data_IF_669800829510
#
_entry.id   IF_669800829510
#
_cell.length_a   1.000
_cell.length_b   1.000
_cell.length_c   1.000
_cell.angle_alpha   90.00
_cell.angle_beta   90.00
_cell.angle_gamma   90.00
#
_symmetry.space_group_name_H-M   'P 1'
#
loop_
_entity.id
_entity.type
_entity.pdbx_description
1 polymer ?
#
# COMPACT_ATOMS: atom_id res chain seq x y z
N UNK A 1 -13.16 18.51 9.32
CA UNK A 1 -13.59 18.54 10.81
C UNK A 1 -13.08 17.60 11.60
N UNK A 2 -12.81 17.95 13.06
CA UNK A 2 -13.02 17.09 14.25
C UNK A 2 -14.06 17.58 15.40
N UNK A 3 -14.29 16.59 15.89
CA UNK A 3 -14.75 16.64 17.74
C UNK A 3 -14.26 16.11 18.52
N UNK A 4 -13.32 15.65 18.32
CA UNK A 4 -12.59 14.90 19.66
C UNK A 4 -12.00 13.61 18.92
N UNK A 5 -10.88 13.25 19.23
CA UNK A 5 -9.80 12.19 19.33
C UNK A 5 -9.42 11.68 18.01
N UNK A 6 -9.26 13.04 16.97
CA UNK A 6 -8.69 12.56 15.51
C UNK A 6 -7.93 11.46 15.16
N UNK A 7 -6.96 11.18 16.77
CA UNK A 7 -5.66 10.19 16.16
C UNK A 7 -6.15 8.84 16.05
N UNK A 8 -7.69 8.44 16.98
CA UNK A 8 -7.99 7.59 16.89
C UNK A 8 -8.89 7.02 15.43
N UNK A 9 -9.60 7.92 15.30
CA UNK A 9 -10.65 7.71 13.78
C UNK A 9 -9.49 7.57 12.46
N UNK A 10 -8.22 8.23 12.44
CA UNK A 10 -6.77 8.19 12.28
C UNK A 10 -6.62 6.69 11.92
N UNK A 11 -6.16 6.50 13.21
CA UNK A 11 -6.25 4.66 13.29
C UNK A 11 -6.85 3.78 12.42
N UNK A 12 -8.05 3.82 12.37
CA UNK A 12 -8.95 3.63 12.30
C UNK A 12 -8.97 3.15 10.29
N UNK A 13 -8.73 4.27 9.90
CA UNK A 13 -8.65 4.53 8.58
C UNK A 13 -7.63 4.26 7.98
N UNK A 14 -6.56 4.33 8.65
CA UNK A 14 -5.21 4.10 8.27
C UNK A 14 -5.09 2.61 7.86
N UNK A 15 -5.39 1.94 9.05
CA UNK A 15 -5.96 0.73 8.89
C UNK A 15 -7.00 -0.17 7.77
N UNK A 16 -7.87 0.34 7.39
CA UNK A 16 -8.82 0.34 5.94
C UNK A 16 -8.11 0.57 5.01
N UNK A 17 -7.01 1.57 4.77
CA UNK A 17 -6.54 1.97 3.85
C UNK A 17 -5.61 1.18 3.43
N UNK A 18 -4.50 0.83 4.72
CA UNK A 18 -3.44 -0.16 4.30
C UNK A 18 -4.32 -1.72 3.78
N UNK A 19 -5.69 -2.05 4.11
CA UNK A 19 -5.66 -3.25 3.53
C UNK A 19 -6.14 -2.96 2.43
N UNK A 20 -6.75 -1.63 2.36
CA UNK A 20 -7.22 -1.78 0.61
C UNK A 20 -6.25 -1.36 -0.63
N UNK A 21 -5.15 -1.12 0.22
CA UNK A 21 -4.31 -1.17 -0.69
C UNK A 21 -3.38 -2.68 -0.77
N UNK A 22 -3.76 -3.63 -0.34
CA UNK A 22 -3.20 -4.83 -0.20
C UNK A 22 -1.96 -5.17 0.44
N UNK A 23 -1.86 -4.49 1.41
CA UNK A 23 -0.26 -4.65 1.93
C UNK A 23 -1.03 -5.74 3.36
N UNK A 24 0.00 -6.79 3.66
CA UNK A 24 -0.66 -7.41 4.53
C UNK A 24 -0.38 -7.36 5.40
N UNK A 25 -1.07 -6.45 6.14
CA UNK A 25 -0.97 -6.28 7.81
C UNK A 25 -1.52 -7.45 8.29
N UNK A 26 -1.28 -7.65 10.03
CA UNK A 26 -1.16 -8.75 10.63
C UNK A 26 -2.58 -9.12 11.01
N UNK A 27 -3.01 -8.10 11.42
CA UNK A 27 -5.19 -7.44 11.67
C UNK A 27 -5.31 -6.49 11.39
N UNK A 28 -6.57 -6.05 11.35
CA UNK A 28 -7.06 -4.58 11.14
C UNK A 28 -7.00 -4.30 13.20
N UNK A 29 -6.97 -2.62 13.27
CA UNK A 29 -6.60 -2.22 14.13
C UNK A 29 -7.53 -0.93 14.14
N UNK A 30 -8.31 -1.05 15.08
CA UNK A 30 -8.90 0.03 15.63
C UNK A 30 -8.86 0.78 17.04
N UNK A 31 -9.08 2.00 16.72
CA UNK A 31 -8.77 3.24 18.27
C UNK A 31 -9.82 3.65 18.64
N UNK A 32 -10.12 3.53 19.76
CA UNK A 32 -10.78 4.82 20.59
C UNK A 32 -10.77 5.75 22.14
N UNK A 33 -10.94 6.21 22.03
CA UNK A 33 -10.65 6.82 23.26
C UNK A 33 -11.95 6.78 24.37
N UNK A 34 -11.53 6.86 25.95
CA UNK A 34 -12.20 6.87 27.17
C UNK A 34 -12.15 8.42 27.72
N UNK A 35 -12.66 9.03 28.48
CA UNK A 35 -12.81 10.01 29.50
C UNK A 35 -13.09 9.39 30.92
N UNK A 36 -12.48 10.49 31.70
CA UNK A 36 -12.82 10.38 32.98
C UNK A 36 -13.79 11.85 33.01
N UNK A 37 -14.45 11.59 34.11
CA UNK A 37 -15.26 12.57 34.85
C UNK A 37 -15.63 12.68 36.56
N UNK A 38 -14.60 13.13 37.21
CA UNK A 38 -14.63 12.78 38.48
C UNK A 38 -15.49 13.78 39.70
N UNK A 39 -16.43 13.42 40.35
CA UNK A 39 -17.09 14.04 41.20
C UNK A 39 -16.56 13.98 42.60
N UNK A 40 -17.19 14.37 44.00
CA UNK A 40 -16.65 14.75 45.18
C UNK A 40 -15.97 13.55 46.00
N UNK A 41 -16.00 12.17 45.74
CA UNK A 41 -15.48 11.51 46.10
C UNK A 41 -15.04 10.36 45.26
N UNK A 42 -14.30 9.19 45.77
CA UNK A 42 -13.48 8.48 45.05
C UNK A 42 -13.92 7.35 44.56
N UNK A 43 -15.47 7.36 44.58
CA UNK A 43 -16.60 6.49 43.28
C UNK A 43 -17.55 7.20 43.37
N UNK A 44 -17.55 8.32 43.09
CA UNK A 44 -18.38 9.39 42.24
C UNK A 44 -17.57 9.60 41.38
N UNK A 45 -17.50 8.49 39.67
CA UNK A 45 -17.08 9.29 38.67
C UNK A 45 -17.99 8.66 37.69
N UNK A 46 -17.92 8.76 35.99
CA UNK A 46 -18.44 8.43 35.12
C UNK A 46 -17.21 8.10 33.77
N UNK A 47 -16.92 6.88 33.19
CA UNK A 47 -16.05 7.05 32.07
C UNK A 47 -17.10 7.12 30.85
N UNK A 48 -16.71 8.17 30.21
CA UNK A 48 -17.61 8.70 28.84
C UNK A 48 -16.36 7.83 28.17
N UNK A 49 -17.51 6.95 26.61
CA UNK A 49 -16.96 6.26 25.83
C UNK A 49 -16.73 7.20 24.29
N UNK A 50 -16.15 7.24 23.53
CA UNK A 50 -15.93 8.39 22.13
C UNK A 50 -15.69 9.43 22.73
N UNK A 51 -15.09 9.82 23.50
CA UNK A 51 -14.84 11.81 23.80
C UNK A 51 -15.05 12.48 22.89
N UNK A 52 -15.76 14.00 23.19
CA UNK A 52 -15.49 15.08 22.28
C UNK A 52 -14.41 16.15 23.09
N UNK A 53 -14.50 16.76 22.41
CA UNK A 53 -13.36 17.67 22.33
C UNK A 53 -13.65 18.67 23.79
N UNK A 54 -14.84 18.80 24.37
CA UNK A 54 -15.21 19.44 25.43
C UNK A 54 -15.01 18.49 26.51
N UNK A 55 -15.07 17.39 26.48
CA UNK A 55 -15.29 16.13 27.45
C UNK A 55 -13.50 16.18 27.35
N UNK A 56 -12.60 15.88 26.61
CA UNK A 56 -11.20 15.94 26.29
C UNK A 56 -10.99 17.12 27.43
N UNK A 57 -10.90 18.32 26.59
CA UNK A 57 -10.45 19.67 27.76
C UNK A 57 -11.08 19.68 29.53
N UNK A 58 -12.05 19.31 29.24
CA UNK A 58 -12.48 19.70 30.92
C UNK A 58 -12.76 18.19 31.43
N UNK A 59 -12.61 17.36 30.89
CA UNK A 59 -12.41 16.02 31.75
C UNK A 59 -11.50 15.54 32.08
N UNK A 60 -11.29 14.98 33.39
CA UNK A 60 -10.20 14.63 34.45
C UNK A 60 -8.66 13.36 33.65
N UNK A 61 -9.49 12.93 32.93
CA UNK A 61 -8.92 11.58 31.85
C UNK A 61 -8.95 11.67 30.46
N UNK A 62 -8.22 11.61 29.73
CA UNK A 62 -8.15 10.90 28.11
C UNK A 62 -7.64 10.31 28.23
N UNK A 63 -8.45 8.69 27.60
CA UNK A 63 -7.29 7.43 27.79
C UNK A 63 -7.76 6.90 26.04
N UNK A 64 -6.50 6.90 25.24
CA UNK A 64 -7.13 6.58 23.82
C UNK A 64 -6.46 5.09 24.14
N UNK A 65 -6.79 4.31 23.04
CA UNK A 65 -6.73 2.85 23.30
C UNK A 65 -6.97 2.06 21.46
N UNK A 66 -5.34 1.70 20.82
CA UNK A 66 -5.49 0.90 19.83
C UNK A 66 -5.55 -0.84 20.22
N UNK A 67 -6.18 -1.36 19.27
CA UNK A 67 -5.45 -2.91 19.56
C UNK A 67 -6.64 -4.04 18.22
N UNK A 68 -5.78 -4.81 17.74
CA UNK A 68 -6.69 -5.73 17.40
C UNK A 68 -7.76 -6.71 17.98
N UNK A 69 -8.56 -7.75 18.07
CA UNK A 69 -9.21 -8.90 18.22
C UNK A 69 -8.50 -9.34 19.71
N UNK A 70 -7.15 -9.32 19.38
CA UNK A 70 -6.59 -10.13 20.20
C UNK A 70 -5.63 -9.71 21.29
N UNK A 71 -5.95 -8.27 21.20
CA UNK A 71 -5.31 -7.32 22.32
C UNK A 71 -4.82 -6.30 22.39
N UNK A 72 -4.24 -5.41 23.08
CA UNK A 72 -3.93 -3.79 22.87
C UNK A 72 -2.92 -3.85 21.75
N UNK A 73 -2.27 -2.59 21.12
CA UNK A 73 -1.27 -2.70 20.61
C UNK A 73 -0.60 -1.16 20.45
N UNK A 74 -1.31 -0.03 21.25
CA UNK A 74 -1.08 0.93 21.79
C UNK A 74 -2.16 1.68 22.60
N UNK A 75 -1.44 2.49 23.78
CA UNK A 75 -2.32 3.07 24.31
C UNK A 75 -1.36 4.76 24.59
N UNK A 76 -2.30 5.36 25.08
CA UNK A 76 -1.98 6.93 25.66
C UNK A 76 -3.17 7.41 26.29
N UNK A 77 -2.36 7.77 26.95
CA UNK A 77 -2.86 8.37 28.72
C UNK A 77 -2.47 9.86 29.34
N UNK A 78 -3.55 10.99 29.19
CA UNK A 78 -3.65 12.18 29.85
C UNK A 78 -4.42 11.96 30.97
N UNK A 79 -3.47 12.20 32.13
CA UNK A 79 -4.61 12.61 33.34
C UNK A 79 -4.11 13.80 33.74
N UNK A 80 -5.19 14.80 34.53
CA UNK A 80 -5.14 15.98 34.83
C UNK A 80 -5.45 16.08 36.17
N UNK A 81 -5.32 14.12 36.66
CA UNK A 81 -5.98 14.86 38.69
C UNK A 81 -4.57 13.71 38.95
N UNK A 82 -4.19 13.97 40.51
CA UNK A 82 -3.34 13.47 40.90
C UNK A 82 -2.97 11.58 41.12
N UNK A 83 -4.05 11.34 40.44
CA UNK A 83 -3.80 9.86 40.34
C UNK A 83 -5.36 8.98 39.80
N UNK A 84 -5.15 7.94 39.14
CA UNK A 84 -6.42 6.87 39.36
C UNK A 84 -6.06 5.81 39.78
N UNK A 85 -7.68 5.18 40.68
CA UNK A 85 -7.72 4.18 41.42
C UNK A 85 -7.72 2.61 39.86
N UNK A 86 -7.19 1.81 40.45
CA UNK A 86 -6.85 0.67 39.91
C UNK A 86 -8.17 -0.19 39.28
N UNK A 87 -9.22 0.40 39.53
CA UNK A 87 -10.70 0.23 39.30
C UNK A 87 -11.37 1.19 38.23
N UNK A 88 -10.95 2.39 37.93
CA UNK A 88 -10.97 3.11 37.20
C UNK A 88 -10.26 3.06 35.96
N UNK A 89 -8.82 2.21 36.20
CA UNK A 89 -8.00 1.86 35.12
C UNK A 89 -8.74 0.71 34.24
N UNK A 90 -9.25 -0.33 35.21
CA UNK A 90 -9.97 -1.44 34.52
C UNK A 90 -10.85 -1.23 33.99
N UNK A 91 -11.60 -0.21 34.71
CA UNK A 91 -13.26 -0.32 33.70
C UNK A 91 -12.94 0.52 32.54
N UNK A 92 -11.67 1.89 32.46
CA UNK A 92 -11.63 2.06 31.49
C UNK A 92 -11.33 1.38 30.24
N UNK A 93 -10.57 0.61 30.78
CA UNK A 93 -9.61 -0.50 29.37
C UNK A 93 -10.97 -1.47 29.20
N UNK A 94 -11.96 -1.84 30.38
CA UNK A 94 -13.00 -2.80 29.76
C UNK A 94 -13.42 -1.94 28.52
N UNK A 95 -14.47 -0.83 29.07
CA UNK A 95 -14.82 -0.11 27.94
C UNK A 95 -14.16 0.01 26.66
N UNK A 96 -12.55 0.19 26.76
CA UNK A 96 -12.09 0.45 25.39
C UNK A 96 -12.24 -0.96 24.55
N UNK A 97 -12.23 -1.99 24.96
CA UNK A 97 -12.38 -3.50 24.74
C UNK A 97 -13.43 -3.43 23.62
N UNK A 98 -14.60 -2.99 24.67
CA UNK A 98 -15.93 -3.54 24.14
C UNK A 98 -16.24 -2.13 23.05
N UNK A 99 -15.85 -0.67 22.98
CA UNK A 99 -15.81 -0.01 21.93
C UNK A 99 -15.15 -0.45 20.46
N UNK A 100 -13.56 -1.08 21.01
CA UNK A 100 -13.16 -1.61 20.12
C UNK A 100 -13.59 -2.39 19.07
N UNK A 101 -14.06 -3.69 20.08
CA UNK A 101 -14.58 -5.14 19.18
C UNK A 101 -15.66 -4.78 18.33
N UNK A 102 -16.71 -3.45 18.73
CA UNK A 102 -17.83 -2.76 18.08
C UNK A 102 -17.43 -2.32 16.59
N UNK A 103 -16.11 -1.08 16.62
CA UNK A 103 -15.87 -1.00 15.15
C UNK A 103 -15.10 -1.79 14.67
N UNK A 104 -14.12 -2.77 15.24
CA UNK A 104 -13.92 -4.08 14.37
C UNK A 104 -14.87 -4.56 13.15
N UNK A 105 -15.73 -5.04 13.97
CA UNK A 105 -16.73 -5.85 13.78
C UNK A 105 -17.60 -5.52 12.71
N UNK A 106 -18.08 -4.55 13.52
CA UNK A 106 -19.80 -4.09 13.06
C UNK A 106 -19.42 -2.51 12.28
N UNK A 107 -18.34 -2.30 12.31
CA UNK A 107 -18.16 -1.14 11.11
C UNK A 107 -17.05 -0.98 9.97
N UNK A 108 -15.46 -1.80 10.58
CA UNK A 108 -14.74 -1.89 10.03
C UNK A 108 -15.14 -3.26 9.35
N UNK A 109 -14.84 -4.51 9.66
CA UNK A 109 -14.81 -5.71 8.86
C UNK A 109 -15.64 -5.86 7.68
N UNK A 110 -17.56 -5.67 7.87
CA UNK A 110 -17.90 -5.26 7.30
C UNK A 110 -17.87 -4.25 6.06
N UNK A 111 -16.75 -3.58 5.60
CA UNK A 111 -16.08 -2.61 4.62
C UNK A 111 -14.87 -3.79 3.67
N UNK A 112 -14.21 -4.02 4.72
CA UNK A 112 -12.53 -4.67 4.57
C UNK A 112 -12.29 -6.12 5.43
N UNK A 113 -12.56 -6.92 5.39
CA UNK A 113 -12.83 -8.28 6.41
C UNK A 113 -11.14 -8.68 6.42
N UNK A 114 -10.04 -8.45 5.09
CA UNK A 114 -9.14 -8.67 4.94
C UNK A 114 -8.37 -7.98 4.19
N UNK A 115 -6.87 -8.17 4.36
CA UNK A 115 -6.19 -6.96 3.41
C UNK A 115 -6.48 -7.60 1.51
N UNK A 116 -6.91 -6.96 0.63
CA UNK A 116 -6.63 -7.25 -0.69
C UNK A 116 -5.87 -7.93 -0.87
N UNK A 117 -5.83 -8.90 -1.74
CA UNK A 117 -4.54 -9.78 -2.93
C UNK A 117 -4.25 -8.97 -3.38
N UNK A 118 -4.76 -7.47 -4.60
CA UNK A 118 -4.15 -6.91 -4.90
C UNK A 118 -4.39 -5.20 -5.16
N UNK A 119 -3.41 -4.34 -5.37
CA UNK A 119 -3.24 -3.28 -4.92
C UNK A 119 -5.06 -2.50 -6.11
N UNK A 120 -5.85 -1.54 -5.45
CA UNK A 120 -7.19 -0.86 -6.39
C UNK A 120 -6.62 -0.21 -7.80
N UNK A 121 -7.82 -0.66 -8.65
CA UNK A 121 -7.42 -0.29 -9.94
C UNK A 121 -6.83 1.20 -10.03
N UNK A 122 -7.12 2.35 -9.35
CA UNK A 122 -6.14 2.97 -9.80
C UNK A 122 -4.90 3.82 -8.47
N UNK A 123 -4.78 2.63 -7.71
CA UNK A 123 -3.42 2.45 -7.16
C UNK A 123 -2.51 2.54 -7.54
N UNK A 124 -0.97 3.16 -7.49
CA UNK A 124 0.14 3.09 -8.66
C UNK A 124 0.52 1.33 -8.14
N UNK A 125 1.09 0.90 -9.23
CA UNK A 125 1.29 -0.51 -9.79
C UNK A 125 2.67 -0.82 -9.45
N UNK A 126 3.80 -1.62 -9.09
CA UNK A 126 5.19 -1.46 -9.09
C UNK A 126 5.12 -2.85 -9.59
N UNK A 127 5.46 -3.13 -10.58
CA UNK A 127 6.05 -4.62 -11.30
C UNK A 127 8.25 -4.44 -11.28
N UNK A 128 8.34 -5.87 -10.66
CA UNK A 128 9.66 -6.21 -10.99
C UNK A 128 10.01 -7.23 -12.03
N UNK A 129 11.27 -6.65 -12.73
CA UNK A 129 12.00 -7.45 -13.62
C UNK A 129 13.15 -7.61 -13.32
N UNK A 130 13.57 -8.60 -13.52
CA UNK A 130 15.14 -8.88 -12.97
C UNK A 130 16.01 -9.58 -14.77
N UNK A 131 17.17 -8.67 -14.94
CA UNK A 131 17.80 -8.89 -16.27
C UNK A 131 19.04 -9.29 -15.95
N UNK A 132 20.05 -9.85 -17.27
CA UNK A 132 21.38 -10.47 -16.80
C UNK A 132 21.95 -8.88 -16.49
N UNK A 133 22.86 -8.11 -15.45
CA UNK A 133 23.49 -7.18 -15.73
C UNK A 133 24.18 -6.28 -17.00
N UNK A 134 24.65 -7.61 -17.70
CA UNK A 134 25.48 -7.52 -18.97
C UNK A 134 24.12 -6.61 -19.61
N UNK A 135 22.79 -7.40 -19.78
CA UNK A 135 22.16 -6.33 -20.86
C UNK A 135 21.60 -5.39 -20.21
N UNK A 136 21.90 -4.76 -19.44
CA UNK A 136 21.31 -3.26 -18.89
C UNK A 136 21.48 -2.35 -20.58
N UNK A 137 22.65 -1.98 -20.65
CA UNK A 137 23.21 -1.30 -21.84
C UNK A 137 22.33 -1.35 -23.18
N UNK A 138 21.63 -2.87 -23.58
CA UNK A 138 20.70 -3.02 -24.06
C UNK A 138 19.51 -2.39 -24.13
N UNK A 139 18.85 -2.40 -22.56
CA UNK A 139 17.62 -1.99 -22.66
C UNK A 139 17.75 -0.58 -22.72
N UNK A 140 19.00 0.12 -22.22
CA UNK A 140 19.25 1.37 -21.95
C UNK A 140 19.32 2.30 -23.19
N UNK A 141 20.19 1.77 -24.09
CA UNK A 141 20.16 1.90 -25.46
C UNK A 141 20.88 2.48 -25.79
N UNK A 142 21.71 3.08 -27.19
CA UNK A 142 22.35 4.80 -27.31
C UNK A 142 21.71 6.07 -27.06
N UNK A 143 22.17 6.29 -25.85
CA UNK A 143 21.74 7.82 -25.16
C UNK A 143 20.75 7.99 -24.69
N UNK A 144 19.83 6.26 -23.97
CA UNK A 144 18.91 6.44 -23.81
C UNK A 144 17.60 6.10 -24.39
N UNK A 145 17.80 5.94 -25.66
CA UNK A 145 16.74 6.04 -27.06
C UNK A 145 15.81 4.70 -26.60
N UNK A 146 16.61 3.73 -26.52
CA UNK A 146 15.62 2.39 -26.13
C UNK A 146 14.61 2.76 -24.98
N UNK A 147 15.24 2.94 -23.38
CA UNK A 147 14.16 2.99 -22.39
C UNK A 147 13.38 4.22 -22.55
N UNK A 148 13.54 5.42 -22.97
CA UNK A 148 12.85 6.70 -23.66
C UNK A 148 11.62 5.94 -24.33
N UNK A 149 12.06 5.73 -25.67
CA UNK A 149 10.79 4.80 -26.66
C UNK A 149 10.06 3.91 -25.64
N UNK A 150 10.11 2.83 -24.48
CA UNK A 150 9.69 1.88 -24.33
C UNK A 150 8.64 2.79 -23.02
N UNK A 151 9.29 4.24 -22.86
CA UNK A 151 8.06 4.71 -21.68
C UNK A 151 7.86 5.94 -22.58
N UNK A 152 7.87 6.11 -23.37
CA UNK A 152 6.74 7.01 -24.37
C UNK A 152 5.84 6.12 -25.26
N UNK A 153 5.77 4.93 -25.28
CA UNK A 153 5.24 4.01 -26.03
C UNK A 153 4.00 3.52 -25.07
N UNK A 154 4.49 3.63 -23.49
CA UNK A 154 3.71 2.58 -22.53
C UNK A 154 3.21 3.69 -21.33
N UNK A 155 3.79 4.55 -20.96
CA UNK A 155 3.28 6.03 -20.39
C UNK A 155 3.90 5.64 -18.72
N UNK A 156 4.88 4.35 -18.62
CA UNK A 156 5.39 3.98 -17.60
C UNK A 156 6.55 4.89 -16.67
N UNK A 157 6.69 4.17 -15.60
CA UNK A 157 8.36 5.03 -15.22
C UNK A 157 8.64 3.46 -14.96
N UNK A 158 9.96 3.99 -15.34
CA UNK A 158 11.15 3.01 -15.28
C UNK A 158 12.31 3.07 -14.50
N UNK A 159 12.79 1.92 -13.58
CA UNK A 159 14.14 2.29 -12.75
C UNK A 159 14.44 1.25 -12.72
N UNK A 160 16.36 1.06 -13.37
CA UNK A 160 16.87 0.14 -13.75
C UNK A 160 18.35 0.51 -12.77
N UNK A 161 18.30 -0.73 -11.56
CA UNK A 161 19.78 -0.53 -10.57
C UNK A 161 20.65 -1.60 -11.47
N UNK A 162 21.95 -1.32 -10.87
CA UNK A 162 23.28 -1.80 -11.15
C UNK A 162 23.23 -3.71 -11.51
N UNK A 163 22.29 -3.99 -10.31
CA UNK A 163 22.09 -5.31 -10.21
C UNK A 163 21.37 -6.29 -11.52
N UNK A 164 20.55 -4.93 -12.39
CA UNK A 164 19.77 -5.98 -13.05
C UNK A 164 18.21 -5.83 -12.97
N UNK A 165 17.74 -5.02 -11.34
CA UNK A 165 16.43 -5.03 -11.59
C UNK A 165 16.06 -3.78 -11.90
N UNK A 166 14.88 -3.96 -12.29
CA UNK A 166 14.13 -3.31 -13.27
C UNK A 166 12.44 -2.94 -12.86
N UNK A 167 11.97 -1.72 -11.93
CA UNK A 167 11.58 -1.67 -11.04
C UNK A 167 10.43 -0.59 -12.19
N UNK A 168 8.94 -1.20 -12.47
CA UNK A 168 8.34 -0.95 -13.40
C UNK A 168 7.20 0.18 -12.95
N UNK A 169 6.99 1.36 -12.58
CA UNK A 169 5.38 1.89 -12.14
C UNK A 169 4.51 2.40 -13.54
N UNK A 170 3.50 2.07 -12.50
CA UNK A 170 1.85 2.59 -13.74
C UNK A 170 0.79 2.53 -12.95
N UNK A 171 0.00 3.39 -13.12
CA UNK A 171 -1.80 2.82 -12.65
C UNK A 171 -2.69 1.65 -13.66
N UNK A 172 -2.05 1.86 -14.67
CA UNK A 172 -2.21 0.18 -16.05
C UNK A 172 -1.63 -0.74 -16.12
N UNK A 173 -2.47 -1.85 -15.13
CA UNK A 173 -1.38 -2.83 -15.29
C UNK A 173 -1.09 -3.54 -16.85
N UNK A 174 -1.82 -3.09 -17.47
CA UNK A 174 -1.72 -3.74 -19.09
C UNK A 174 -0.13 -2.84 -19.75
N UNK A 175 -0.18 -1.68 -19.74
CA UNK A 175 0.88 -1.16 -19.75
C UNK A 175 2.50 -1.21 -19.23
N UNK A 176 2.31 -1.95 -17.56
CA UNK A 176 3.17 -2.61 -17.33
C UNK A 176 3.90 -3.91 -17.93
N UNK A 177 3.00 -4.81 -18.80
CA UNK A 177 2.98 -6.16 -19.16
C UNK A 177 3.49 -5.96 -20.38
N UNK A 178 2.91 -4.83 -21.42
CA UNK A 178 3.79 -4.67 -22.57
C UNK A 178 5.09 -4.46 -22.57
N UNK A 179 5.48 -3.07 -21.07
CA UNK A 179 6.67 -2.80 -21.34
C UNK A 179 7.81 -4.09 -20.66
N UNK A 180 7.31 -4.57 -19.88
CA UNK A 180 7.93 -6.07 -19.84
C UNK A 180 8.34 -6.88 -20.88
N UNK A 181 7.14 -7.09 -22.01
CA UNK A 181 7.14 -7.32 -22.94
C UNK A 181 7.99 -7.24 -23.66
N UNK A 182 8.08 -5.76 -23.84
CA UNK A 182 9.42 -5.28 -24.50
C UNK A 182 10.50 -5.59 -24.29
N UNK A 183 10.56 -5.51 -22.93
CA UNK A 183 12.37 -5.43 -22.57
C UNK A 183 12.57 -6.90 -22.96
N UNK A 184 12.10 -8.15 -22.79
CA UNK A 184 11.85 -9.48 -23.03
C UNK A 184 12.63 -9.64 -24.64
N UNK A 185 11.64 -8.95 -25.17
CA UNK A 185 11.90 -9.35 -26.67
C UNK A 185 13.52 -8.26 -26.84
N UNK A 186 13.96 -7.74 -26.19
CA UNK A 186 15.30 -6.98 -26.18
C UNK A 186 16.00 -8.04 -25.96
N UNK A 187 16.30 -8.50 -24.33
CA UNK A 187 17.06 -9.09 -23.15
C UNK A 187 17.01 -10.92 -23.76
N UNK A 188 15.90 -11.26 -23.98
CA UNK A 188 15.83 -12.74 -24.67
C UNK A 188 16.04 -12.97 -25.44
N UNK A 189 17.14 -14.23 -25.74
CA UNK A 189 17.95 -14.81 -27.21
C UNK A 189 16.41 -14.90 -27.73
N UNK A 190 16.94 -15.38 -29.64
CA UNK A 190 16.13 -15.54 -30.28
C UNK A 190 16.22 -17.28 -30.44
N UNK A 191 15.41 -18.09 -30.28
CA UNK A 191 15.32 -19.75 -30.44
C UNK A 191 14.96 -19.87 -31.75
N UNK A 192 15.93 -20.79 -32.24
CA UNK A 192 15.27 -21.84 -33.50
C UNK A 192 13.67 -22.68 -32.50
N UNK A 193 12.90 -21.93 -33.89
CA UNK A 193 11.29 -23.16 -33.79
C UNK A 193 10.09 -21.96 -32.91
N UNK A 194 10.56 -20.99 -32.43
CA UNK A 194 9.59 -20.08 -32.09
C UNK A 194 9.18 -19.19 -32.81
N UNK A 195 8.16 -18.72 -32.69
CA UNK A 195 7.18 -18.10 -33.91
C UNK A 195 7.27 -16.70 -33.69
N UNK A 196 7.62 -15.69 -34.62
CA UNK A 196 7.81 -14.20 -33.91
C UNK A 196 7.06 -13.40 -34.77
N UNK A 197 6.41 -12.51 -34.34
CA UNK A 197 6.01 -11.25 -35.32
C UNK A 197 6.81 -10.07 -35.36
N UNK A 198 7.08 -9.58 -36.67
CA UNK A 198 7.71 -8.62 -36.88
C UNK A 198 7.30 -7.93 -38.07
N UNK A 199 8.02 -6.61 -38.29
CA UNK A 199 8.05 -5.28 -39.02
C UNK A 199 9.04 -5.49 -40.26
N UNK A 200 8.50 -5.93 -41.48
CA UNK A 200 9.55 -5.33 -42.80
C UNK A 200 9.91 -4.35 -43.11
N UNK A 201 11.49 -4.01 -42.76
CA UNK A 201 12.13 -2.71 -42.58
C UNK A 201 12.55 -2.56 -43.85
N UNK A 202 13.29 -3.65 -44.59
CA UNK A 202 13.54 -3.65 -46.50
C UNK A 202 13.68 -4.72 -46.37
N UNK A 203 13.40 -4.58 -48.19
CA UNK A 203 13.31 -5.68 -49.10
C UNK A 203 14.52 -5.65 -49.68
N UNK A 204 15.33 -7.12 -49.98
CA UNK A 204 16.13 -6.84 -51.47
C UNK A 204 15.88 -8.08 -51.75
N UNK A 205 16.84 -8.26 -52.89
CA UNK A 205 16.34 -9.33 -54.77
C UNK A 205 16.24 -10.47 -53.49
N UNK A 206 17.11 -10.95 -52.28
CA UNK A 206 17.06 -12.09 -51.94
C UNK A 206 16.22 -12.81 -50.73
N UNK A 207 15.24 -11.65 -50.67
CA UNK A 207 14.75 -11.95 -49.24
C UNK A 207 14.32 -10.42 -48.56
N UNK A 208 13.53 -10.55 -47.69
CA UNK A 208 13.19 -9.31 -46.81
C UNK A 208 14.08 -9.45 -45.73
N UNK A 209 14.16 -7.98 -44.84
CA UNK A 209 14.38 -8.12 -43.22
C UNK A 209 13.34 -7.56 -42.22
N UNK A 210 13.21 -8.43 -41.40
CA UNK A 210 12.25 -8.12 -40.54
C UNK A 210 13.08 -8.02 -39.18
N UNK A 211 12.46 -6.67 -38.75
CA UNK A 211 12.76 -6.36 -37.49
C UNK A 211 11.65 -6.98 -36.40
N UNK A 212 12.49 -7.62 -35.58
CA UNK A 212 11.61 -8.81 -34.05
C UNK A 212 11.97 -7.92 -32.96
N UNK A 213 12.56 -6.82 -32.37
CA UNK A 213 12.57 -5.80 -31.69
C UNK A 213 13.42 -4.45 -32.04
N UNK A 214 13.71 -3.98 -31.19
CA UNK A 214 14.78 -2.74 -31.33
C UNK A 214 16.06 -2.75 -31.88
N UNK A 215 16.44 -3.96 -31.73
CA UNK A 215 17.70 -4.09 -31.35
C UNK A 215 18.15 -5.11 -32.26
N UNK A 216 16.95 -5.73 -32.18
CA UNK A 216 17.19 -7.55 -33.28
C UNK A 216 16.39 -7.43 -34.94
N UNK A 217 17.27 -7.66 -35.80
CA UNK A 217 16.75 -7.27 -37.13
C UNK A 217 17.64 -8.82 -37.49
N UNK A 218 16.71 -9.59 -38.47
CA UNK A 218 16.65 -11.26 -39.23
C UNK A 218 16.69 -10.82 -40.55
N UNK A 219 18.20 -11.03 -41.23
CA UNK A 219 18.31 -10.84 -42.68
C UNK A 219 18.13 -12.12 -43.56
N UNK A 220 16.53 -12.36 -43.97
CA UNK A 220 16.23 -13.00 -45.40
C UNK A 220 14.84 -13.99 -44.49
N UNK A 221 14.03 -13.51 -44.64
CA UNK A 221 12.52 -14.24 -44.21
C UNK A 221 12.54 -14.99 -45.74
#
# INVERSE_FOLDING_TARGET
ESNGSTSQGSICASSLSLMSAGVPIKAPVAGISVGLVTGEGDDDYIILTDIQGLEDFFGDMDFKVAGTDKGITAIQMDIKIHGLTEQIIREAIARTKEARTHILHDVMNPVIPAARDHVGEFAPKISQYTIDPEKISEVIGKQGKTINGIIDETGVKIDIDESGRIDILSEDQAMIDKAISIIKSIVEPLNVGDIYEGEVVRIMNFGAFVQLSPNKEIGRA
#
